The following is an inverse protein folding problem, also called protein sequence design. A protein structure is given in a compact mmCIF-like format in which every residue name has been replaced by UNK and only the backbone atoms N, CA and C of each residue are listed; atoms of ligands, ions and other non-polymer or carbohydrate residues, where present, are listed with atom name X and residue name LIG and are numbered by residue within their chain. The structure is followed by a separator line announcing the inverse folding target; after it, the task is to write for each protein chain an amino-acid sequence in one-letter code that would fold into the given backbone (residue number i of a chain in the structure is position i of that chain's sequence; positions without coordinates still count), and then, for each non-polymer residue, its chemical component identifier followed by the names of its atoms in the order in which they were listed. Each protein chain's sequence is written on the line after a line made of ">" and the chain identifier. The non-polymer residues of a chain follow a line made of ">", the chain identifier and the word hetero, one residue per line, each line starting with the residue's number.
data_IF_015555249269
#
_entry.id   IF_015555249269
#
_cell.length_a   1.000
_cell.length_b   1.000
_cell.length_c   1.000
_cell.angle_alpha   90.00
_cell.angle_beta   90.00
_cell.angle_gamma   90.00
#
_symmetry.space_group_name_H-M   'P 1'
#
loop_
_entity.id
_entity.type
_entity.pdbx_description
1 polymer ?
#
# COMPACT_ATOMS: atom_id res chain seq x y z
N UNK A 1 -0.02 -1.09 1.86
CA UNK A 1 -0.39 0.69 3.35
C UNK A 1 1.01 0.10 4.18
N UNK A 2 1.49 -1.07 5.10
CA UNK A 2 2.52 -0.78 6.07
C UNK A 2 3.62 -0.30 5.44
N UNK A 3 3.96 -0.03 3.79
CA UNK A 3 5.57 0.63 3.24
C UNK A 3 4.78 2.10 3.23
N UNK A 4 4.24 1.77 2.50
CA UNK A 4 3.20 3.49 2.49
C UNK A 4 3.20 4.39 4.01
N UNK A 5 2.62 3.85 4.80
CA UNK A 5 2.53 4.71 6.30
C UNK A 5 3.76 4.76 7.13
N UNK A 6 4.71 3.23 6.65
CA UNK A 6 6.36 3.77 7.12
C UNK A 6 7.36 4.55 6.32
N UNK A 7 6.93 4.70 5.53
CA UNK A 7 7.66 5.99 4.62
C UNK A 7 7.33 7.05 4.71
N UNK A 8 6.02 7.44 4.70
CA UNK A 8 5.10 8.62 5.17
C UNK A 8 5.63 9.04 6.10
N UNK A 9 5.65 8.25 7.29
CA UNK A 9 6.10 8.88 8.66
C UNK A 9 7.21 9.50 8.47
N UNK A 10 8.03 8.09 8.03
CA UNK A 10 10.02 9.29 7.98
C UNK A 10 10.03 10.02 7.24
N UNK A 11 9.42 10.12 6.12
CA UNK A 11 9.37 11.31 5.41
C UNK A 11 9.40 12.81 6.27
N UNK A 12 7.60 12.24 6.77
CA UNK A 12 7.40 13.56 7.64
C UNK A 12 8.64 13.68 9.07
N UNK A 13 9.01 12.94 9.53
CA UNK A 13 9.87 13.27 10.71
C UNK A 13 11.17 13.67 9.98
N UNK A 14 11.77 13.44 8.76
CA UNK A 14 13.14 13.89 7.96
C UNK A 14 12.64 15.50 7.65
N UNK A 15 11.27 15.76 7.27
CA UNK A 15 10.91 17.45 7.26
C UNK A 15 10.76 17.92 8.66
N UNK A 16 10.71 17.41 9.84
CA UNK A 16 11.25 17.94 11.05
C UNK A 16 9.97 18.00 12.08
N UNK A 17 8.77 17.20 11.55
CA UNK A 17 8.06 16.94 12.32
C UNK A 17 7.93 16.11 13.41
N UNK A 18 7.20 15.57 14.18
CA UNK A 18 6.62 14.68 15.20
C UNK A 18 6.05 14.25 15.01
N UNK A 19 5.86 12.57 14.90
CA UNK A 19 5.12 11.85 14.38
C UNK A 19 4.43 10.88 15.41
N UNK A 20 3.51 11.08 15.96
CA UNK A 20 2.82 10.16 16.42
C UNK A 20 2.18 8.78 15.95
N UNK A 21 2.40 7.78 15.50
CA UNK A 21 1.25 6.75 14.79
C UNK A 21 0.52 5.87 15.86
N UNK A 22 -1.02 5.61 15.60
CA UNK A 22 -1.64 5.27 16.19
C UNK A 22 -2.46 3.57 15.45
N UNK A 23 -1.80 2.65 15.73
CA UNK A 23 -2.39 1.36 15.30
C UNK A 23 -2.86 0.40 16.49
N UNK A 24 -3.99 -0.37 15.81
CA UNK A 24 -4.82 -1.36 16.26
C UNK A 24 -3.52 -2.12 17.01
N UNK A 25 -4.02 -2.96 18.08
CA UNK A 25 -3.17 -4.06 18.76
C UNK A 25 -3.94 -5.29 18.36
N UNK A 26 -3.73 -6.60 17.45
CA UNK A 26 -4.85 -7.43 17.01
C UNK A 26 -4.48 -8.38 18.55
N UNK A 27 -4.28 -7.59 19.70
CA UNK A 27 -4.54 -8.78 20.39
C UNK A 27 -3.43 -10.05 21.12
N UNK A 28 -2.71 -9.64 22.10
CA UNK A 28 -1.66 -10.77 22.38
C UNK A 28 -0.01 -10.51 22.01
N UNK A 29 0.22 -9.28 21.92
CA UNK A 29 1.94 -9.28 22.32
C UNK A 29 2.18 -10.01 23.70
N UNK A 30 1.79 -10.87 24.07
CA UNK A 30 2.33 -11.56 25.79
C UNK A 30 3.57 -12.09 24.77
N UNK A 31 4.94 -11.81 25.35
CA UNK A 31 5.91 -12.17 25.30
C UNK A 31 6.56 -13.25 24.02
N UNK A 32 6.14 -14.07 23.23
CA UNK A 32 6.76 -15.29 22.84
C UNK A 32 6.97 -15.01 21.11
N UNK A 33 6.25 -13.76 20.75
CA UNK A 33 6.94 -13.46 19.34
C UNK A 33 8.15 -12.97 18.36
N UNK A 34 8.94 -13.82 18.01
CA UNK A 34 9.84 -13.92 17.43
C UNK A 34 10.31 -12.50 16.35
N UNK A 35 10.29 -11.37 16.63
CA UNK A 35 10.30 -10.83 15.89
C UNK A 35 11.58 -9.29 16.59
N UNK A 36 12.57 -9.71 17.15
CA UNK A 36 13.13 -8.60 18.28
C UNK A 36 14.11 -7.78 17.22
N UNK A 37 13.37 -6.37 17.19
CA UNK A 37 14.42 -5.01 16.77
C UNK A 37 15.43 -4.71 18.13
N UNK A 38 16.18 -5.17 17.98
CA UNK A 38 16.94 -4.50 19.56
C UNK A 38 16.94 -2.77 19.99
N UNK A 39 16.04 -3.07 20.90
CA UNK A 39 15.29 -1.88 21.46
C UNK A 39 15.18 -2.18 23.08
N UNK A 40 16.00 -1.65 24.21
CA UNK A 40 15.75 -2.43 25.81
C UNK A 40 14.61 -1.87 26.21
N UNK A 41 13.73 -3.31 26.55
CA UNK A 41 12.87 -2.87 26.50
C UNK A 41 12.56 -2.48 28.24
N UNK A 42 11.85 -1.65 28.98
CA UNK A 42 11.92 -1.20 30.49
C UNK A 42 10.89 -2.08 30.98
N UNK A 43 10.87 -2.31 32.10
CA UNK A 43 10.15 -3.50 32.71
C UNK A 43 9.03 -2.09 33.85
N UNK A 44 7.76 -2.14 33.42
CA UNK A 44 6.39 -2.27 34.16
C UNK A 44 4.99 -2.42 33.16
N UNK A 45 4.54 -3.44 33.10
CA UNK A 45 3.51 -4.11 32.77
C UNK A 45 2.33 -3.82 33.46
N UNK A 46 1.57 -3.08 33.61
CA UNK A 46 0.29 -2.77 33.80
C UNK A 46 -0.48 -3.17 32.89
N UNK A 47 -1.72 -4.68 33.24
CA UNK A 47 -2.33 -4.87 32.35
C UNK A 47 -3.76 -3.52 31.91
N UNK A 48 -3.62 -3.36 30.63
CA UNK A 48 -4.70 -2.28 30.33
C UNK A 48 -3.92 -1.05 30.01
N UNK A 49 -2.93 -0.93 29.96
CA UNK A 49 -1.98 0.27 28.87
C UNK A 49 -1.47 0.08 27.96
N UNK A 50 -1.91 1.02 27.11
CA UNK A 50 -1.33 1.20 25.48
C UNK A 50 0.14 1.01 24.91
N UNK A 51 0.90 0.00 24.60
CA UNK A 51 2.33 -0.06 24.45
C UNK A 51 2.52 1.09 23.60
N UNK A 52 3.21 1.39 23.94
CA UNK A 52 3.88 2.81 23.62
C UNK A 52 5.20 2.32 23.06
N UNK A 53 6.14 2.97 22.13
CA UNK A 53 7.35 2.62 21.59
C UNK A 53 7.91 3.52 20.80
N UNK A 54 8.90 3.71 21.37
CA UNK A 54 10.08 5.28 20.65
C UNK A 54 10.93 4.37 19.66
N UNK A 55 10.39 4.75 18.29
CA UNK A 55 11.06 4.64 16.72
C UNK A 55 12.59 5.09 16.75
N UNK A 56 12.03 6.08 16.65
CA UNK A 56 12.99 7.44 16.40
C UNK A 56 12.79 8.89 17.83
N UNK A 57 13.87 9.39 17.52
CA UNK A 57 13.41 10.54 18.81
C UNK A 57 12.46 11.34 18.00
N UNK A 58 11.88 11.17 16.44
CA UNK A 58 11.04 12.02 15.97
C UNK A 58 9.97 11.24 15.89
N UNK A 59 9.69 9.75 15.91
CA UNK A 59 8.19 8.96 15.82
C UNK A 59 8.37 8.06 17.10
N UNK A 60 7.22 8.20 17.35
CA UNK A 60 6.68 7.21 18.28
C UNK A 60 5.07 6.55 18.26
N UNK A 61 5.06 5.18 18.32
CA UNK A 61 4.45 4.25 17.56
C UNK A 61 3.47 3.83 19.22
N UNK A 62 2.03 4.39 18.81
CA UNK A 62 0.97 4.01 19.72
C UNK A 62 0.17 2.17 19.57
N UNK A 63 0.11 1.55 20.49
CA UNK A 63 -0.89 0.41 20.27
C UNK A 63 -2.08 0.69 20.93
N UNK A 64 -2.98 0.41 20.49
CA UNK A 64 -4.52 0.69 20.79
C UNK A 64 -4.77 -0.82 21.03
N UNK A 65 -5.31 -1.12 22.28
CA UNK A 65 -5.63 -2.54 22.65
C UNK A 65 -7.31 -2.27 21.99
N UNK A 66 -7.44 -2.80 20.80
CA UNK A 66 -8.54 -3.29 20.71
C UNK A 66 -8.57 -4.95 20.13
N UNK A 67 -9.29 -5.50 20.91
CA UNK A 67 -9.44 -7.30 20.78
C UNK A 67 -9.82 -7.77 19.20
N UNK A 68 -9.48 -7.09 18.42
CA UNK A 68 -10.02 -7.31 17.02
C UNK A 68 -8.27 -7.90 16.05
N UNK A 69 -8.88 -8.98 15.56
CA UNK A 69 -7.71 -9.98 14.84
C UNK A 69 -7.72 -10.37 13.64
N UNK A 70 -8.85 -9.84 13.34
CA UNK A 70 -9.86 -9.42 11.42
C UNK A 70 -10.05 -8.07 11.11
N UNK A 71 -9.69 -7.59 9.66
CA UNK A 71 -10.02 -6.84 8.75
C UNK A 71 -11.96 -6.29 9.32
N UNK A 72 -12.13 -7.57 9.29
CA UNK A 72 -14.24 -7.00 9.37
C UNK A 72 -14.34 -7.04 11.26
N UNK A 73 -13.83 -7.66 12.15
CA UNK A 73 -13.84 -7.41 13.53
C UNK A 73 -13.81 -6.03 13.88
N UNK A 74 -12.19 -4.99 13.04
CA UNK A 74 -11.77 -4.01 13.59
C UNK A 74 -13.03 -3.02 12.82
N UNK A 75 -13.44 -3.37 11.59
CA UNK A 75 -14.59 -2.72 11.27
C UNK A 75 -15.32 -2.22 11.55
N UNK A 76 -15.78 -3.57 13.35
CA UNK A 76 -17.04 -3.70 13.55
C UNK A 76 -16.38 -3.15 15.38
N UNK A 77 -15.13 -2.37 15.53
CA UNK A 77 -14.70 -1.82 16.18
C UNK A 77 -14.48 -0.17 16.70
N UNK A 78 -14.81 0.20 15.10
CA UNK A 78 -14.69 1.37 15.10
C UNK A 78 -14.79 2.81 16.18
N UNK A 79 -15.96 2.28 16.64
CA UNK A 79 -16.71 3.35 18.04
C UNK A 79 -15.50 3.41 19.26
N UNK A 80 -14.83 1.90 19.09
CA UNK A 80 -13.84 1.81 20.35
C UNK A 80 -12.51 2.52 19.99
N UNK A 81 -11.96 2.31 18.80
CA UNK A 81 -10.96 2.56 17.86
C UNK A 81 -11.57 4.61 18.43
N UNK A 82 -12.53 5.42 17.86
CA UNK A 82 -12.31 6.21 18.02
C UNK A 82 -12.73 6.50 19.70
N UNK A 83 -12.90 6.24 20.48
CA UNK A 83 -12.66 6.56 21.88
C UNK A 83 -11.37 6.39 22.62
N UNK A 84 -10.46 5.04 22.34
CA UNK A 84 -9.42 5.36 22.47
C UNK A 84 -8.28 6.69 22.19
N UNK A 85 -8.76 6.42 20.76
CA UNK A 85 -7.90 7.90 20.09
C UNK A 85 -8.09 9.31 20.80
N UNK A 86 -9.73 9.35 21.23
CA UNK A 86 -10.21 10.55 21.95
C UNK A 86 -9.44 10.80 23.20
N UNK A 87 -9.18 9.67 23.80
CA UNK A 87 -8.81 9.60 25.20
C UNK A 87 -7.37 10.01 25.04
N UNK A 88 -6.57 9.69 23.72
CA UNK A 88 -5.17 10.08 23.72
C UNK A 88 -4.92 11.94 23.58
N UNK A 89 -4.12 12.69 24.69
CA UNK A 89 -3.71 13.55 24.25
C UNK A 89 -2.77 14.05 23.40
N UNK A 90 -1.89 13.27 22.38
CA UNK A 90 -1.60 13.25 21.75
C UNK A 90 -1.63 13.39 20.23
N UNK A 91 -3.03 12.16 19.93
CA UNK A 91 -3.97 12.36 19.54
C UNK A 91 -4.88 14.32 19.42
N UNK A 92 -5.52 14.31 20.58
CA UNK A 92 -5.89 15.87 20.35
C UNK A 92 -5.03 17.00 20.15
N UNK A 93 -3.81 16.86 20.69
CA UNK A 93 -3.27 18.24 20.42
C UNK A 93 -2.00 18.09 18.81
N UNK A 94 -2.92 17.33 17.99
CA UNK A 94 -2.01 16.86 16.95
C UNK A 94 -2.02 18.39 15.82
N UNK A 95 -0.89 18.65 15.17
CA UNK A 95 -1.24 20.04 14.35
C UNK A 95 -1.91 19.27 13.31
N UNK A 96 -2.27 18.18 12.47
CA UNK A 96 -2.86 17.33 11.51
C UNK A 96 -2.94 15.94 11.89
N UNK A 97 -4.03 15.48 11.41
CA UNK A 97 -4.00 13.77 11.66
C UNK A 97 -4.21 13.37 10.21
N UNK A 98 -3.16 12.47 9.51
CA UNK A 98 -3.04 11.78 8.11
C UNK A 98 -3.91 9.96 8.83
N UNK A 99 -5.19 9.94 8.05
CA UNK A 99 -5.36 8.56 7.98
C UNK A 99 -5.55 7.62 7.18
N UNK A 100 -4.66 6.77 7.39
CA UNK A 100 -4.91 5.60 6.23
C UNK A 100 -5.70 4.61 6.47
N UNK A 101 -6.82 4.19 5.30
CA UNK A 101 -7.46 3.51 4.93
C UNK A 101 -9.04 4.54 5.81
N UNK A 102 -9.80 3.49 5.05
CA UNK A 102 -11.71 3.94 5.42
C UNK A 102 -11.54 3.61 7.34
N UNK A 103 -11.72 2.35 7.63
CA UNK A 103 -11.60 2.48 9.14
C UNK A 103 -10.40 3.58 10.08
N UNK A 104 -9.32 3.94 9.80
CA UNK A 104 -8.56 4.72 10.25
C UNK A 104 -9.42 5.98 10.31
N UNK A 105 -10.02 6.56 9.08
CA UNK A 105 -10.45 7.61 8.75
C UNK A 105 -11.57 7.45 9.37
N UNK A 106 -12.54 6.87 9.62
CA UNK A 106 -14.19 6.78 9.85
C UNK A 106 -13.50 6.89 11.80
N UNK A 107 -12.63 6.20 11.96
CA UNK A 107 -12.34 6.17 13.66
C UNK A 107 -12.04 7.81 13.90
N UNK A 108 -11.29 8.44 13.15
CA UNK A 108 -10.71 9.46 13.39
C UNK A 108 -11.64 10.56 12.87
N UNK A 109 -12.35 10.85 12.75
CA UNK A 109 -13.99 11.72 12.21
C UNK A 109 -14.79 11.41 13.63
N UNK A 110 -15.21 10.22 13.86
CA UNK A 110 -16.04 9.74 15.17
C UNK A 110 -15.04 10.78 16.38
N UNK A 111 -13.93 10.21 16.74
CA UNK A 111 -13.47 11.01 17.57
C UNK A 111 -12.99 12.36 18.04
N UNK A 112 -13.24 13.53 16.53
CA UNK A 112 -13.37 14.56 16.43
C UNK A 112 -14.70 15.14 17.08
N UNK A 113 -15.53 14.36 16.42
CA UNK A 113 -17.16 14.84 16.79
C UNK A 113 -17.01 14.69 18.47
N UNK A 114 -16.63 13.21 18.65
CA UNK A 114 -16.91 13.29 20.36
C UNK A 114 -16.45 14.43 21.45
N UNK A 115 -15.06 14.86 21.03
CA UNK A 115 -14.35 15.92 21.18
C UNK A 115 -15.30 17.48 21.43
N UNK A 116 -15.63 17.86 20.28
CA UNK A 116 -16.77 18.67 20.30
C UNK A 116 -18.14 18.35 20.50
N UNK A 117 -18.56 17.00 20.78
CA UNK A 117 -19.79 16.78 21.13
C UNK A 117 -20.07 16.76 23.24
N UNK A 118 -18.57 17.04 23.75
CA UNK A 118 -18.66 17.20 24.77
C UNK A 118 -18.71 18.23 25.63
N UNK A 119 -19.43 19.84 25.06
CA UNK A 119 -18.85 20.85 25.51
C UNK A 119 -20.37 21.35 25.95
N UNK A 120 -21.44 20.44 25.16
CA UNK A 120 -22.86 20.63 25.69
C UNK A 120 -23.62 20.03 27.38
N UNK A 121 -23.29 20.93 27.96
CA UNK A 121 -24.19 21.31 29.49
C UNK A 121 -23.36 20.49 30.47
N UNK A 122 -23.14 22.14 31.45
CA UNK A 122 -22.63 22.66 32.19
C UNK A 122 -22.11 23.59 32.71
N UNK A 123 -22.43 24.94 32.70
CA UNK A 123 -21.61 25.88 33.66
C UNK A 123 -20.21 27.02 33.19
N UNK A 124 -21.18 28.01 32.85
CA UNK A 124 -20.94 29.25 32.60
C UNK A 124 -19.05 29.39 32.56
N UNK A 125 -18.41 30.23 31.37
CA UNK A 125 -17.47 31.28 30.72
C UNK A 125 -16.60 31.21 32.05
N UNK A 126 -15.86 30.82 31.06
CA UNK A 126 -14.40 31.10 31.46
C UNK A 126 -13.48 30.85 29.31
N UNK A 127 -13.08 31.90 29.37
CA UNK A 127 -12.43 32.11 27.59
C UNK A 127 -13.23 31.08 26.76
N UNK A 128 -13.53 32.16 25.55
CA UNK A 128 -14.10 31.30 24.36
C UNK A 128 -12.56 31.32 23.65
N UNK A 129 -11.78 30.38 24.26
CA UNK A 129 -11.37 29.93 23.08
C UNK A 129 -11.42 28.56 22.14
N UNK A 130 -12.26 28.95 21.07
CA UNK A 130 -12.85 28.08 20.02
C UNK A 130 -11.46 27.16 19.66
N UNK A 131 -12.02 25.95 20.26
CA UNK A 131 -10.67 24.71 19.97
C UNK A 131 -10.41 24.46 18.57
N UNK A 132 -9.87 24.83 17.76
CA UNK A 132 -9.45 24.66 16.60
C UNK A 132 -9.00 22.89 16.15
N UNK A 133 -9.62 22.49 15.70
CA UNK A 133 -10.19 21.09 15.00
C UNK A 133 -8.89 20.90 14.10
N UNK A 134 -7.95 20.34 14.62
CA UNK A 134 -6.88 19.13 13.65
C UNK A 134 -7.40 19.08 12.46
N UNK A 135 -6.99 19.69 11.38
CA UNK A 135 -7.34 18.76 9.55
C UNK A 135 -6.84 17.51 9.87
N UNK A 136 -7.97 16.45 9.23
CA UNK A 136 -8.19 15.20 8.77
C UNK A 136 -7.50 14.86 7.30
N UNK A 137 -6.44 14.60 6.74
CA UNK A 137 -6.30 14.22 5.63
C UNK A 137 -6.37 12.47 5.53
N UNK A 138 -6.81 11.99 4.57
CA UNK A 138 -6.72 10.49 3.75
C UNK A 138 -6.54 10.11 2.78
N UNK A 139 -5.32 8.93 2.90
CA UNK A 139 -5.17 8.32 1.86
C UNK A 139 -6.26 7.00 2.10
N UNK A 140 -7.26 7.04 0.79
CA UNK A 140 -8.23 5.47 1.14
C UNK A 140 -7.06 4.27 0.64
N UNK A 141 -6.37 4.60 0.23
CA UNK A 141 -5.56 3.15 -0.63
C UNK A 141 -6.37 2.31 -1.45
N UNK A 142 -7.79 2.14 -1.38
CA UNK A 142 -8.53 1.42 -2.08
C UNK A 142 -9.66 1.98 -1.98
N UNK A 143 -10.62 2.25 -3.21
CA UNK A 143 -11.95 2.30 -3.02
C UNK A 143 -13.42 1.26 -2.95
N UNK A 144 -14.31 1.10 -2.25
CA UNK A 144 -15.21 0.15 -2.22
C UNK A 144 -16.05 0.02 -3.38
N UNK A 145 -16.47 1.18 -3.82
CA UNK A 145 -17.07 1.47 -4.68
C UNK A 145 -16.33 1.02 -6.25
N UNK A 146 -15.34 1.21 -5.82
CA UNK A 146 -13.81 0.88 -7.58
C UNK A 146 -14.27 -0.55 -7.40
N UNK A 147 -13.86 -1.15 -6.32
CA UNK A 147 -13.57 -2.77 -6.30
C UNK A 147 -15.07 -3.26 -6.61
N UNK A 148 -16.45 -3.12 -6.55
CA UNK A 148 -17.49 -3.30 -6.36
C UNK A 148 -17.49 -3.20 -8.41
N UNK A 149 -17.18 -2.14 -8.70
CA UNK A 149 -17.37 -2.05 -10.43
C UNK A 149 -16.52 -2.98 -10.96
N UNK A 150 -15.64 -2.93 -10.24
CA UNK A 150 -14.52 -3.66 -11.43
C UNK A 150 -14.62 -5.45 -11.09
N UNK A 151 -15.04 -5.78 -10.20
CA UNK A 151 -15.38 -7.08 -9.92
C UNK A 151 -17.07 -7.32 -9.48
N UNK A 152 -17.15 -8.76 -10.56
CA UNK A 152 -18.33 -9.36 -10.89
C UNK A 152 -18.71 -10.47 -9.38
N UNK A 153 -17.72 -10.49 -8.58
CA UNK A 153 -17.80 -11.53 -7.65
C UNK A 153 -17.51 -11.24 -6.28
N UNK A 154 -17.42 -9.68 -5.80
CA UNK A 154 -17.03 -9.43 -4.62
C UNK A 154 -17.67 -8.03 -4.22
N UNK A 155 -18.67 -8.03 -3.41
CA UNK A 155 -19.23 -6.79 -2.91
C UNK A 155 -18.45 -6.17 -1.21
N UNK A 156 -18.21 -5.12 -0.86
CA UNK A 156 -18.03 -4.57 -0.83
C UNK A 156 -19.03 -4.21 0.56
N UNK A 157 -18.79 -4.22 2.10
CA UNK A 157 -19.88 -4.68 3.28
C UNK A 157 -20.35 -3.06 2.66
N UNK A 158 -21.94 -2.59 3.17
CA UNK A 158 -22.84 -1.48 3.13
C UNK A 158 -21.84 -0.40 3.74
N UNK A 159 -21.83 -1.15 4.90
CA UNK A 159 -20.69 -0.14 5.92
C UNK A 159 -19.53 0.70 5.34
N UNK A 160 -18.67 -0.05 4.70
CA UNK A 160 -17.58 0.79 4.48
C UNK A 160 -18.12 1.81 2.78
N UNK A 161 -19.04 1.11 2.26
CA UNK A 161 -19.34 2.21 1.09
C UNK A 161 -20.04 3.50 2.14
N UNK A 162 -20.92 3.29 2.83
CA UNK A 162 -21.61 4.48 3.80
C UNK A 162 -20.31 5.16 4.56
N UNK A 163 -19.23 4.61 4.90
CA UNK A 163 -18.16 5.36 5.44
C UNK A 163 -17.16 6.24 4.78
N UNK A 164 -16.88 5.14 3.75
CA UNK A 164 -16.63 6.29 2.66
C UNK A 164 -16.87 7.25 1.93
N UNK A 165 -18.08 7.20 1.77
CA UNK A 165 -19.51 8.46 1.57
C UNK A 165 -19.46 9.43 2.53
N UNK A 166 -19.21 9.05 3.96
CA UNK A 166 -19.32 10.01 5.36
C UNK A 166 -17.52 10.68 4.88
N UNK A 167 -16.76 9.81 4.89
CA UNK A 167 -15.65 10.39 4.79
C UNK A 167 -14.98 11.27 3.37
N UNK A 168 -15.58 11.07 2.54
CA UNK A 168 -15.35 12.19 1.19
C UNK A 168 -15.85 13.31 1.82
N UNK A 169 -16.89 13.19 2.21
CA UNK A 169 -17.88 14.34 2.37
C UNK A 169 -17.14 15.51 3.86
N UNK A 170 -16.80 14.58 4.77
CA UNK A 170 -16.27 15.43 6.13
C UNK A 170 -14.66 15.35 6.19
N UNK A 171 -13.84 14.63 5.19
CA UNK A 171 -12.06 14.50 5.80
C UNK A 171 -11.61 16.19 4.94
N UNK A 172 -10.83 17.03 6.04
CA UNK A 172 -10.45 18.13 4.54
C UNK A 172 -9.86 18.10 3.85
N UNK A 173 -8.93 16.89 3.92
CA UNK A 173 -8.60 16.76 2.89
C UNK A 173 -8.06 14.78 1.91
N UNK A 174 -8.91 14.84 0.88
CA UNK A 174 -8.23 13.33 0.40
C UNK A 174 -6.97 13.44 -0.49
N UNK A 175 -6.09 12.64 -0.07
CA UNK A 175 -4.95 11.99 -0.96
C UNK A 175 -5.43 11.06 -1.92
N UNK A 176 -4.84 11.19 -2.90
CA UNK A 176 -4.90 10.45 -4.15
C UNK A 176 -3.43 9.95 -4.20
N UNK A 177 -3.49 8.73 -4.88
CA UNK A 177 -2.25 8.69 -4.80
C UNK A 177 -1.58 8.52 -6.50
N UNK A 178 -2.68 8.65 -7.69
CA UNK A 178 -2.39 8.84 -9.11
C UNK A 178 -4.20 9.91 -9.07
N UNK A 179 -3.97 10.73 -10.18
CA UNK A 179 -4.63 11.49 -11.22
C UNK A 179 -5.81 10.74 -11.23
N UNK A 180 -5.85 9.19 -11.70
CA UNK A 180 -7.38 8.02 -11.79
C UNK A 180 -7.84 8.13 -10.36
N UNK A 181 -7.15 7.73 -9.24
CA UNK A 181 -7.43 7.85 -7.99
C UNK A 181 -8.50 8.55 -7.94
N UNK A 182 -8.10 10.19 -7.81
CA UNK A 182 -8.66 11.19 -7.70
C UNK A 182 -9.83 11.13 -8.80
N UNK A 183 -10.08 10.75 -9.84
CA UNK A 183 -11.23 11.18 -10.48
C UNK A 183 -12.01 9.98 -9.79
N UNK A 184 -11.69 8.63 -9.32
CA UNK A 184 -12.33 7.68 -8.95
C UNK A 184 -12.72 8.44 -7.27
N UNK A 185 -12.38 9.08 -6.35
CA UNK A 185 -13.05 9.65 -5.56
C UNK A 185 -13.93 10.71 -5.37
N UNK A 186 -13.54 11.67 -7.13
CA UNK A 186 -14.46 12.56 -7.20
C UNK A 186 -15.75 12.26 -8.02
N UNK A 187 -16.05 11.10 -9.13
CA UNK A 187 -16.64 10.10 -9.64
C UNK A 187 -17.24 9.17 -8.80
N UNK A 188 -16.94 8.44 -7.81
CA UNK A 188 -17.43 7.36 -6.86
C UNK A 188 -18.02 7.59 -5.41
N UNK A 189 -17.04 8.73 -4.77
CA UNK A 189 -17.30 9.25 -3.58
C UNK A 189 -18.07 10.47 -3.54
N UNK A 190 -18.20 11.18 -4.71
CA UNK A 190 -19.07 12.79 -4.77
C UNK A 190 -17.86 13.82 -3.74
N UNK A 191 -16.64 13.41 -4.14
CA UNK A 191 -15.61 14.33 -3.27
C UNK A 191 -15.95 15.93 -3.77
N UNK A 192 -15.64 16.87 -2.93
CA UNK A 192 -15.04 18.04 -3.97
C UNK A 192 -13.80 17.96 -4.59
N UNK A 193 -13.74 18.34 -6.03
CA UNK A 193 -12.61 18.50 -6.49
C UNK A 193 -11.21 18.87 -5.59
N UNK A 194 -11.99 20.55 -5.00
CA UNK A 194 -10.80 21.30 -4.32
C UNK A 194 -10.32 20.53 -2.80
N UNK A 195 -10.79 19.54 -2.42
CA UNK A 195 -10.60 18.70 -1.42
C UNK A 195 -9.74 17.23 -1.76
N UNK A 196 -9.60 17.40 -2.97
CA UNK A 196 -8.54 15.93 -3.58
C UNK A 196 -7.41 16.63 -4.07
N UNK A 197 -6.13 15.87 -3.18
CA UNK A 197 -5.05 16.04 -3.77
C UNK A 197 -4.22 14.75 -4.64
N UNK A 198 -3.26 15.14 -5.31
CA UNK A 198 -2.84 13.80 -5.80
C UNK A 198 -1.28 14.11 -5.22
N UNK A 199 -0.93 13.45 -4.36
CA UNK A 199 0.53 13.15 -3.78
C UNK A 199 1.16 11.98 -4.26
N UNK A 200 1.81 11.70 -5.29
CA UNK A 200 1.94 10.28 -5.94
C UNK A 200 3.11 9.68 -4.40
N UNK A 201 2.96 8.01 -4.33
CA UNK A 201 3.72 7.79 -3.35
C UNK A 201 5.55 7.33 -3.94
N UNK A 202 6.30 7.82 -2.82
CA UNK A 202 7.46 7.34 -3.17
C UNK A 202 8.54 6.17 -3.27
N UNK A 203 9.65 6.30 -3.71
CA UNK A 203 10.53 4.99 -3.57
C UNK A 203 11.33 5.79 -2.55
N UNK A 204 12.24 4.48 -1.62
CA UNK A 204 13.54 4.52 -0.90
C UNK A 204 14.56 4.70 -1.84
N UNK A 205 15.03 5.51 -2.35
CA UNK A 205 16.19 5.79 -3.29
C UNK A 205 17.25 5.63 -2.76
N UNK A 206 17.64 5.41 -1.10
CA UNK A 206 18.53 4.98 -0.41
C UNK A 206 18.58 3.61 -0.76
N UNK A 207 18.02 2.84 -0.48
CA UNK A 207 17.57 1.72 -0.82
C UNK A 207 17.35 0.76 -2.25
N UNK A 208 16.75 1.67 -3.25
CA UNK A 208 16.41 1.07 -4.66
C UNK A 208 17.30 1.48 -5.51
N UNK A 209 18.41 1.11 -5.82
CA UNK A 209 19.26 1.57 -6.98
C UNK A 209 19.95 0.75 -7.53
N UNK A 210 19.94 0.73 -9.20
CA UNK A 210 20.68 0.07 -9.88
C UNK A 210 21.97 -0.30 -9.18
N UNK A 211 22.38 -1.65 -9.02
CA UNK A 211 23.54 -2.41 -8.82
C UNK A 211 23.98 -3.77 -10.05
N UNK A 212 25.25 -4.14 -9.60
CA UNK A 212 25.62 -5.31 -10.07
C UNK A 212 24.44 -6.18 -9.90
N UNK A 213 23.44 -6.58 -11.11
CA UNK A 213 23.33 -8.03 -11.15
C UNK A 213 23.89 -9.09 -11.11
N UNK A 214 25.30 -9.72 -11.43
CA UNK A 214 26.03 -10.94 -11.37
C UNK A 214 26.30 -10.93 -9.70
N UNK A 215 26.47 -9.69 -8.75
CA UNK A 215 26.52 -9.68 -7.76
C UNK A 215 25.02 -10.13 -6.54
N UNK A 216 24.27 -9.66 -7.42
CA UNK A 216 22.60 -10.28 -6.98
C UNK A 216 22.69 -11.78 -6.97
N UNK A 217 22.79 -12.12 -8.27
CA UNK A 217 22.24 -13.32 -8.61
C UNK A 217 23.22 -14.36 -7.75
N UNK A 218 24.49 -14.13 -7.40
CA UNK A 218 25.53 -14.82 -6.79
C UNK A 218 24.92 -14.83 -5.36
N UNK A 219 24.18 -13.71 -4.59
CA UNK A 219 23.84 -13.77 -3.16
C UNK A 219 22.36 -14.87 -2.86
N UNK A 220 21.81 -14.77 -4.10
CA UNK A 220 20.52 -15.29 -4.42
C UNK A 220 20.53 -16.59 -4.95
N UNK A 221 21.58 -17.30 -5.21
CA UNK A 221 22.39 -18.69 -5.84
C UNK A 221 21.66 -18.86 -7.59
N UNK A 222 21.55 -18.13 -8.17
CA UNK A 222 21.10 -17.69 -9.29
C UNK A 222 22.34 -17.71 -10.37
N UNK A 223 22.11 -18.72 -11.82
CA UNK A 223 23.51 -18.43 -12.59
C UNK A 223 23.29 -17.57 -13.53
N UNK A 224 24.69 -16.67 -14.13
CA UNK A 224 24.14 -15.94 -14.68
C UNK A 224 23.56 -15.79 -16.23
N UNK A 225 23.79 -17.17 -16.41
CA UNK A 225 23.03 -17.64 -18.25
C UNK A 225 21.33 -17.78 -17.90
N UNK A 226 20.86 -17.75 -16.59
CA UNK A 226 19.66 -18.05 -16.70
C UNK A 226 18.62 -16.63 -16.54
N UNK A 227 18.00 -16.37 -17.29
CA UNK A 227 16.53 -15.72 -17.45
C UNK A 227 15.67 -15.64 -16.26
N UNK A 228 15.40 -14.62 -15.48
CA UNK A 228 14.72 -14.59 -14.26
C UNK A 228 13.58 -13.14 -14.51
N UNK A 229 12.55 -13.98 -14.28
CA UNK A 229 11.18 -13.15 -14.57
C UNK A 229 10.63 -13.47 -13.08
N UNK A 230 10.28 -12.16 -12.64
CA UNK A 230 10.27 -11.54 -11.34
C UNK A 230 8.65 -11.27 -10.98
N UNK A 231 8.31 -11.54 -9.83
CA UNK A 231 6.36 -11.14 -9.97
C UNK A 231 6.77 -11.00 -8.34
N UNK A 232 6.43 -9.67 -7.77
CA UNK A 232 6.35 -9.70 -6.21
C UNK A 232 5.05 -9.27 -6.12
N UNK A 233 4.53 -10.10 -4.89
CA UNK A 233 3.09 -9.50 -4.60
C UNK A 233 1.83 -11.01 -3.82
N UNK A 234 1.40 -10.30 -3.28
CA UNK A 234 0.16 -11.24 -3.05
C UNK A 234 -0.15 -11.84 -3.78
N UNK A 235 -0.34 -13.03 -3.62
CA UNK A 235 -0.99 -14.13 -4.64
C UNK A 235 -2.40 -14.08 -4.38
N UNK A 236 -3.12 -13.28 -5.31
CA UNK A 236 -4.53 -13.33 -5.53
C UNK A 236 -5.24 -12.75 -6.70
N UNK A 237 -6.10 -12.93 -7.36
CA UNK A 237 -6.83 -13.14 -8.62
C UNK A 237 -6.63 -11.52 -8.94
N UNK A 238 -6.81 -10.48 -7.79
CA UNK A 238 -6.75 -9.00 -7.96
C UNK A 238 -5.82 -8.52 -8.53
N UNK A 239 -4.28 -9.56 -7.81
CA UNK A 239 -3.08 -9.21 -8.66
C UNK A 239 -2.77 -10.03 -9.70
N UNK A 240 -2.93 -10.92 -10.31
CA UNK A 240 -2.71 -11.47 -11.85
C UNK A 240 -2.33 -12.72 -11.98
N UNK A 241 -1.92 -13.02 -10.66
CA UNK A 241 -0.95 -14.18 -10.34
C UNK A 241 -0.77 -15.48 -11.26
N UNK A 242 -2.03 -15.60 -11.38
CA UNK A 242 -2.70 -16.88 -12.76
C UNK A 242 -1.82 -16.43 -14.00
N UNK A 243 -2.04 -15.25 -14.96
CA UNK A 243 -1.38 -14.29 -15.30
C UNK A 243 -0.08 -14.75 -15.83
N UNK A 244 0.63 -14.55 -14.90
CA UNK A 244 2.07 -14.59 -14.55
C UNK A 244 2.28 -16.25 -14.39
N UNK A 245 2.18 -17.21 -14.42
CA UNK A 245 2.28 -18.55 -14.02
C UNK A 245 1.60 -19.08 -16.05
N UNK A 246 0.27 -18.40 -16.19
CA UNK A 246 -0.05 -19.01 -17.64
C UNK A 246 0.99 -18.30 -18.45
N UNK A 247 1.42 -17.25 -18.55
CA UNK A 247 2.71 -16.73 -19.44
C UNK A 247 3.93 -17.34 -19.71
N UNK A 248 4.14 -17.60 -18.58
CA UNK A 248 5.37 -18.67 -18.22
C UNK A 248 4.93 -20.18 -18.36
N UNK A 249 4.41 -21.00 -18.84
CA UNK A 249 3.39 -22.13 -19.25
C UNK A 249 3.45 -21.90 -21.11
N UNK A 250 2.94 -20.56 -21.62
CA UNK A 250 2.93 -20.37 -23.22
C UNK A 250 4.35 -20.31 -23.31
N UNK A 251 5.45 -19.47 -23.11
CA UNK A 251 6.57 -19.37 -23.35
C UNK A 251 6.73 -20.80 -23.47
N UNK A 252 6.76 -21.78 -22.33
CA UNK A 252 7.80 -22.73 -22.12
C UNK A 252 7.07 -23.77 -23.68
N UNK A 253 5.48 -23.89 -23.78
CA UNK A 253 5.08 -24.25 -25.23
C UNK A 253 5.77 -23.80 -26.58
N UNK A 254 5.58 -22.26 -26.90
CA UNK A 254 6.27 -21.99 -27.74
C UNK A 254 7.60 -21.85 -28.11
N UNK A 255 8.55 -21.62 -26.90
CA UNK A 255 9.91 -21.78 -26.77
C UNK A 255 10.23 -22.55 -25.93
N UNK A 256 10.47 -23.68 -26.05
CA UNK A 256 11.45 -24.67 -25.32
C UNK A 256 12.62 -24.20 -24.83
N UNK A 257 13.42 -23.84 -25.67
CA UNK A 257 14.93 -23.90 -25.63
C UNK A 257 15.00 -22.05 -24.53
N UNK A 258 14.24 -20.99 -25.14
CA UNK A 258 14.00 -20.13 -24.27
C UNK A 258 13.66 -20.59 -22.75
N UNK A 259 12.50 -21.11 -22.84
CA UNK A 259 12.26 -21.60 -21.18
C UNK A 259 12.89 -22.50 -21.24
N UNK A 260 13.85 -23.28 -21.23
CA UNK A 260 14.95 -24.05 -20.40
C UNK A 260 15.55 -23.09 -19.72
N UNK A 261 16.20 -21.81 -19.84
CA UNK A 261 16.67 -20.97 -19.13
C UNK A 261 15.83 -20.26 -18.38
N UNK A 262 14.84 -20.08 -18.60
CA UNK A 262 13.69 -18.74 -17.90
C UNK A 262 13.52 -19.48 -17.01
N UNK A 263 13.64 -18.82 -15.69
CA UNK A 263 13.08 -18.78 -14.47
C UNK A 263 11.78 -18.29 -13.63
N UNK A 264 10.92 -17.95 -13.56
CA UNK A 264 9.49 -17.49 -12.66
C UNK A 264 9.73 -17.89 -11.55
N UNK A 265 10.35 -16.47 -10.96
CA UNK A 265 10.18 -16.25 -9.50
C UNK A 265 9.11 -15.40 -8.65
N UNK A 266 8.35 -16.43 -8.26
CA UNK A 266 6.45 -15.34 -7.62
C UNK A 266 7.42 -15.27 -5.87
N UNK A 267 7.48 -13.95 -5.45
CA UNK A 267 7.62 -13.40 -4.77
C UNK A 267 6.71 -13.18 -3.70
N UNK A 268 6.29 -14.05 -2.78
CA UNK A 268 5.27 -13.45 -1.53
C UNK A 268 4.34 -14.91 -1.18
N UNK A 269 3.21 -13.74 -0.60
CA UNK A 269 2.29 -15.15 0.17
C UNK A 269 1.00 -15.16 -0.36
N UNK A 270 0.39 -16.55 -0.64
CA UNK A 270 -0.98 -16.54 -0.44
C UNK A 270 -2.04 -15.87 0.53
N UNK A 271 -2.77 -14.98 0.16
CA UNK A 271 -3.50 -14.35 1.10
C UNK A 271 -4.80 -15.03 1.71
N UNK A 272 -5.21 -14.89 2.45
CA UNK A 272 -6.54 -16.12 3.27
C UNK A 272 -5.86 -17.31 3.62
N UNK A 273 -4.25 -17.65 3.98
CA UNK A 273 -3.97 -18.67 4.64
C UNK A 273 -3.22 -18.37 5.79
N UNK A 274 -4.17 -18.53 7.20
CA UNK A 274 -3.10 -18.67 8.42
C UNK A 274 -1.62 -19.88 7.98
N UNK A 275 -0.47 -18.67 8.02
CA UNK A 275 0.33 -19.55 8.15
C UNK A 275 0.62 -20.49 9.82
N UNK A 276 0.35 -21.50 10.21
CA UNK A 276 0.31 -22.11 11.05
C UNK A 276 2.20 -22.86 11.66
N UNK A 277 2.15 -21.79 12.71
CA UNK A 277 3.66 -21.90 12.73
C UNK A 277 3.98 -23.54 13.39
N UNK A 278 4.35 -24.26 12.28
CA UNK A 278 4.68 -26.03 12.30
C UNK A 278 4.87 -26.29 11.05
N UNK A 279 5.17 -26.02 10.23
CA UNK A 279 5.18 -26.59 8.55
C UNK A 279 4.68 -27.36 8.29
N UNK A 280 3.26 -27.47 8.68
CA UNK A 280 2.08 -28.13 7.38
C UNK A 280 1.81 -27.51 6.75
N UNK A 281 1.41 -28.28 5.20
CA UNK A 281 0.91 -27.90 3.87
C UNK A 281 -0.37 -26.91 4.19
N UNK A 282 -0.69 -25.94 4.00
CA UNK A 282 -1.47 -24.79 4.41
C UNK A 282 -2.73 -25.21 3.40
N UNK A 283 -3.87 -26.01 3.15
CA UNK A 283 -4.50 -26.20 2.31
C UNK A 283 -5.17 -25.07 1.71
N UNK A 284 -5.27 -24.75 0.69
CA UNK A 284 -6.06 -23.46 -0.19
C UNK A 284 -7.17 -23.25 -0.08
N UNK A 285 -7.84 -22.28 0.45
CA UNK A 285 -9.09 -21.94 1.20
C UNK A 285 -9.97 -21.41 -0.06
N UNK A 286 -9.69 -20.84 -1.04
CA UNK A 286 -10.22 -20.83 -2.38
C UNK A 286 -9.89 -21.40 -3.47
N UNK A 287 -11.05 -21.71 -4.23
CA UNK A 287 -11.39 -22.74 -5.87
C UNK A 287 -10.00 -21.93 -6.62
N UNK A 288 -9.44 -20.22 -6.58
CA UNK A 288 -8.70 -19.61 -7.37
C UNK A 288 -7.01 -20.38 -6.80
N UNK A 289 -7.03 -20.21 -5.58
CA UNK A 289 -5.15 -20.30 -4.80
C UNK A 289 -5.62 -22.12 -5.16
N UNK A 290 -6.46 -23.11 -5.31
CA UNK A 290 -6.48 -24.25 -5.79
C UNK A 290 -5.91 -24.71 -7.05
N UNK A 291 -6.17 -23.70 -7.90
CA UNK A 291 -6.40 -23.54 -9.47
C UNK A 291 -4.93 -22.97 -9.63
N UNK A 292 -4.48 -21.99 -8.87
CA UNK A 292 -3.27 -21.66 -9.13
C UNK A 292 -1.84 -22.50 -8.57
N UNK A 293 -2.36 -22.85 -7.36
CA UNK A 293 -1.26 -24.24 -6.49
C UNK A 293 -1.43 -25.23 -7.96
N UNK A 294 -2.00 -25.70 -8.54
CA UNK A 294 -2.16 -27.08 -9.82
C UNK A 294 -1.40 -26.06 -11.00
N UNK A 295 -1.67 -25.26 -11.41
CA UNK A 295 -0.77 -24.65 -12.50
C UNK A 295 0.65 -24.34 -12.46
N UNK A 296 1.00 -23.66 -11.23
CA UNK A 296 2.45 -23.76 -10.21
C UNK A 296 2.79 -24.77 -10.42
N UNK A 297 2.31 -26.21 -9.90
CA UNK A 297 2.74 -27.53 -9.92
C UNK A 297 3.07 -28.11 -10.95
N UNK A 298 2.27 -27.56 -12.14
CA UNK A 298 2.63 -27.96 -13.69
C UNK A 298 3.47 -27.34 -14.50
N UNK A 299 4.09 -25.91 -13.72
CA UNK A 299 5.41 -25.24 -15.03
C UNK A 299 6.24 -25.69 -13.94
N UNK A 300 7.35 -26.57 -14.08
CA UNK A 300 8.60 -26.48 -13.72
C UNK A 300 9.55 -25.29 -13.40
N UNK A 301 9.51 -24.37 -14.50
CA UNK A 301 10.60 -23.26 -14.24
C UNK A 301 9.67 -22.20 -13.45
N UNK A 302 8.63 -22.41 -12.82
CA UNK A 302 7.74 -21.37 -11.37
C UNK A 302 8.74 -21.60 -10.29
N UNK A 303 9.12 -21.10 -9.91
CA UNK A 303 9.42 -21.10 -8.31
C UNK A 303 8.42 -19.81 -7.41
N UNK A 304 8.16 -20.32 -6.42
CA UNK A 304 7.68 -19.81 -5.01
C UNK A 304 8.49 -19.26 -4.15
N UNK A 305 8.65 -17.99 -3.72
CA UNK A 305 9.24 -17.68 -2.75
C UNK A 305 8.29 -17.04 -1.32
N UNK A 306 8.62 -17.06 -0.40
CA UNK A 306 8.14 -16.30 0.91
C UNK A 306 8.25 -14.89 0.60
N UNK A 307 7.71 -14.04 1.17
CA UNK A 307 7.87 -12.64 1.26
C UNK A 307 9.52 -12.17 1.89
N UNK A 308 9.93 -11.44 1.30
CA UNK A 308 11.21 -10.95 2.11
C UNK A 308 11.29 -9.71 2.51
N UNK A 309 12.23 -9.29 3.69
CA UNK A 309 12.14 -7.93 3.61
C UNK A 309 12.87 -7.05 2.87
N UNK A 310 12.89 -6.03 3.32
CA UNK A 310 13.08 -4.25 1.55
C UNK A 310 14.49 -4.56 1.28
N UNK A 311 15.54 -4.94 2.52
CA UNK A 311 16.85 -5.16 2.19
C UNK A 311 17.16 -6.12 1.57
N UNK A 312 16.71 -7.13 1.14
CA UNK A 312 16.63 -8.64 0.33
C UNK A 312 16.09 -8.43 -1.13
N UNK A 313 14.66 -7.70 -0.87
CA UNK A 313 13.77 -7.88 -1.82
C UNK A 313 14.65 -6.69 -2.99
N UNK A 314 15.53 -6.07 -3.02
CA UNK A 314 16.15 -5.32 -3.76
C UNK A 314 16.98 -6.07 -4.63
N UNK A 315 17.82 -7.24 -4.10
CA UNK A 315 18.76 -8.29 -4.56
C UNK A 315 17.99 -8.92 -5.06
N UNK A 316 16.42 -8.77 -5.38
CA UNK A 316 15.81 -9.47 -6.41
C UNK A 316 15.61 -8.80 -7.69
N UNK A 317 14.82 -7.75 -6.99
CA UNK A 317 15.20 -6.72 -8.42
C UNK A 317 16.31 -6.35 -9.30
N UNK A 318 17.42 -6.45 -8.28
CA UNK A 318 18.83 -6.21 -9.10
C UNK A 318 18.71 -7.60 -9.78
N UNK A 319 18.85 -9.10 -9.94
CA UNK A 319 19.52 -10.21 -10.37
C UNK A 319 18.08 -10.39 -11.26
N UNK A 320 17.19 -10.01 -11.53
CA UNK A 320 15.75 -10.23 -12.53
C UNK A 320 16.04 -9.48 -13.80
N UNK A 321 15.33 -10.46 -14.71
CA UNK A 321 15.80 -9.63 -15.84
C UNK A 321 14.48 -8.38 -16.47
N UNK A 322 13.70 -9.00 -15.80
CA UNK A 322 12.18 -8.55 -16.07
C UNK A 322 11.33 -8.62 -14.63
N UNK A 323 10.27 -7.50 -14.09
CA UNK A 323 9.67 -7.71 -13.25
C UNK A 323 8.22 -7.77 -14.49
N UNK A 324 6.98 -8.59 -14.04
CA UNK A 324 5.95 -8.58 -14.09
C UNK A 324 5.09 -8.16 -13.38
N UNK A 325 3.98 -7.53 -13.70
CA UNK A 325 2.76 -6.85 -12.75
C UNK A 325 1.46 -7.06 -13.65
N UNK A 326 0.96 -8.36 -13.49
CA UNK A 326 -0.04 -8.23 -14.28
C UNK A 326 -1.53 -7.95 -13.44
N UNK A 327 -1.40 -7.04 -12.87
CA UNK A 327 -2.58 -6.63 -11.97
C UNK A 327 -3.50 -6.49 -12.60
N UNK A 328 -5.24 -6.72 -12.30
CA UNK A 328 -6.43 -6.47 -12.32
C UNK A 328 -6.84 -5.26 -12.03
N UNK A 329 -6.48 -4.77 -11.38
CA UNK A 329 -6.58 -3.33 -10.40
C UNK A 329 -5.14 -3.12 -9.33
N UNK A 330 -4.51 -1.34 -9.27
CA UNK A 330 -3.51 -1.42 -8.67
C UNK A 330 -3.43 0.32 -8.67
N UNK A 331 -3.42 0.81 -7.56
CA UNK A 331 -3.89 1.76 -6.71
C UNK A 331 -3.05 2.84 -7.68
N UNK A 332 -1.68 2.67 -7.22
CA UNK A 332 -0.16 2.55 -7.88
C UNK A 332 0.54 2.09 -8.49
N UNK A 333 0.92 1.06 -8.10
CA UNK A 333 2.31 -0.16 -8.52
C UNK A 333 3.53 0.25 -7.50
N UNK A 334 3.66 0.30 -6.24
CA UNK A 334 5.20 0.44 -5.60
C UNK A 334 6.05 -0.47 -5.85
N UNK A 335 5.47 -2.01 -6.41
CA UNK A 335 6.52 -2.79 -6.79
C UNK A 335 7.01 -2.81 -8.14
N UNK A 336 6.11 -1.80 -9.22
CA UNK A 336 7.06 -1.60 -10.17
C UNK A 336 7.48 -0.20 -10.03
N UNK A 337 7.58 0.82 -8.92
CA UNK A 337 8.03 1.94 -9.07
C UNK A 337 9.72 1.29 -8.44
N UNK A 338 9.54 0.54 -7.24
CA UNK A 338 10.79 -0.16 -6.50
C UNK A 338 11.59 -0.60 -7.84
N UNK A 339 10.81 -1.15 -8.45
CA UNK A 339 11.80 -2.42 -9.42
C UNK A 339 12.51 -1.24 -10.72
N UNK A 340 11.60 -0.16 -10.93
CA UNK A 340 12.63 0.82 -11.90
C UNK A 340 13.38 1.57 -11.15
N UNK A 341 13.47 2.11 -10.05
CA UNK A 341 14.35 2.84 -9.40
C UNK A 341 15.68 2.15 -8.82
N UNK A 342 15.45 0.50 -9.06
CA UNK A 342 16.73 -0.95 -8.97
C UNK A 342 17.16 -0.78 -10.50
N UNK A 343 16.57 -0.39 -11.22
CA UNK A 343 16.98 -0.47 -13.28
C UNK A 343 16.57 -1.45 -13.59
N UNK A 344 14.98 -1.83 -12.35
CA UNK A 344 14.97 -3.63 -13.98
C UNK A 344 13.09 -2.95 -14.48
N UNK A 345 13.28 -3.09 -15.76
CA UNK A 345 12.19 -2.80 -16.84
C UNK A 345 10.98 -3.75 -16.25
N UNK A 346 9.73 -3.29 -16.35
CA UNK A 346 8.67 -4.08 -16.34
C UNK A 346 7.77 -3.87 -17.45
N UNK A 347 7.44 -5.48 -17.06
CA UNK A 347 5.76 -5.81 -17.89
C UNK A 347 4.63 -5.97 -17.33
N UNK A 348 4.12 -4.53 -17.37
CA UNK A 348 2.77 -4.44 -16.56
C UNK A 348 0.92 -4.24 -17.16
N UNK A 349 0.15 -4.02 -16.40
CA UNK A 349 -1.09 -3.65 -16.84
C UNK A 349 -1.15 -2.60 -16.87
N UNK A 350 -2.01 -2.49 -18.31
CA UNK A 350 -2.68 -1.18 -18.32
C UNK A 350 -3.53 -0.62 -17.36
N UNK A 351 -3.52 -0.44 -16.28
CA UNK A 351 -4.47 -0.80 -14.87
C UNK A 351 -3.68 0.59 -14.40
N UNK A 352 -4.73 1.78 -13.38
CA UNK A 352 -4.81 2.20 -12.58
C UNK A 352 -3.92 3.15 -12.89
N UNK A 353 -2.38 3.08 -11.57
CA UNK A 353 -1.33 3.54 -11.46
C UNK A 353 -0.76 3.27 -12.08
N UNK A 354 -0.54 1.89 -12.77
CA UNK A 354 0.80 1.58 -13.45
C UNK A 354 1.54 2.22 -14.63
N UNK A 355 0.69 2.95 -15.69
CA UNK A 355 0.90 3.94 -16.29
C UNK A 355 1.73 5.18 -16.13
N UNK A 356 1.39 5.47 -14.66
CA UNK A 356 2.16 6.80 -14.11
C UNK A 356 3.62 6.18 -14.05
N UNK A 357 3.64 4.57 -14.00
CA UNK A 357 5.09 3.98 -13.82
C UNK A 357 5.98 3.63 -15.01
N UNK A 358 5.05 3.27 -15.56
CA UNK A 358 5.53 2.45 -16.77
C UNK A 358 5.09 3.23 -18.02
N UNK A 359 5.98 3.51 -18.81
CA UNK A 359 5.72 4.34 -19.80
C UNK A 359 6.20 3.04 -21.63
N UNK A 360 4.64 3.03 -21.97
CA UNK A 360 4.79 1.92 -22.90
C UNK A 360 5.94 2.18 -23.88
N UNK A 361 6.85 1.00 -24.13
CA UNK A 361 8.05 1.33 -24.82
C UNK A 361 9.06 1.99 -25.01
N UNK A 362 8.98 2.53 -23.73
CA UNK A 362 10.34 3.24 -23.08
C UNK A 362 10.41 2.99 -21.54
N UNK A 363 10.02 2.77 -21.20
CA UNK A 363 10.59 2.58 -19.89
C UNK A 363 10.13 1.35 -19.34
N UNK A 364 9.48 0.39 -20.00
CA UNK A 364 8.98 -0.99 -19.83
C UNK A 364 7.50 -0.82 -20.70
N UNK A 365 6.84 -2.30 -20.97
CA UNK A 365 6.03 -2.63 -21.79
C UNK A 365 4.86 -2.81 -20.77
N UNK A 366 3.71 -1.65 -21.55
CA UNK A 366 2.03 -1.85 -20.97
C UNK A 366 1.11 -2.61 -21.45
N UNK A 367 0.42 -3.50 -21.03
CA UNK A 367 -0.50 -5.15 -21.88
C UNK A 367 -1.84 -4.37 -21.15
N UNK A 368 -2.58 -4.20 -21.91
CA UNK A 368 -4.31 -3.89 -22.28
C UNK A 368 -4.96 -5.11 -21.25
N UNK A 369 -4.70 -6.44 -21.79
CA UNK A 369 -5.78 -7.48 -21.08
C UNK A 369 -4.74 -8.77 -20.64
N UNK A 370 -5.16 -9.62 -20.07
CA UNK A 370 -4.37 -10.79 -19.29
C UNK A 370 -4.58 -11.84 -20.16
N UNK A 371 -4.80 -11.64 -21.59
CA UNK A 371 -4.26 -12.68 -22.65
C UNK A 371 -2.73 -13.87 -22.10
N UNK A 372 -2.65 -14.17 -21.79
CA UNK A 372 -1.16 -14.83 -21.45
C UNK A 372 -0.27 -14.92 -22.84
N UNK A 373 -0.98 -15.17 -23.52
CA UNK A 373 -0.04 -14.83 -25.01
C UNK A 373 0.55 -13.61 -25.57
N UNK A 374 -0.01 -12.47 -24.79
CA UNK A 374 0.37 -11.17 -24.87
C UNK A 374 1.37 -10.69 -24.27
N UNK A 375 1.18 -11.20 -23.15
CA UNK A 375 2.49 -11.24 -21.92
C UNK A 375 3.44 -12.23 -21.91
N UNK A 376 3.50 -13.63 -22.93
CA UNK A 376 4.75 -14.48 -23.19
C UNK A 376 5.60 -13.67 -24.34
N UNK A 377 4.63 -13.05 -24.97
CA UNK A 377 5.18 -12.62 -26.11
C UNK A 377 5.97 -11.22 -25.80
N UNK A 378 5.72 -10.56 -24.98
CA UNK A 378 6.45 -9.47 -24.12
C UNK A 378 7.55 -9.87 -23.30
N UNK A 379 7.93 -10.86 -22.51
CA UNK A 379 8.61 -11.07 -21.92
C UNK A 379 9.60 -11.63 -22.75
N UNK A 380 9.00 -12.85 -24.11
CA UNK A 380 10.13 -13.26 -25.25
C UNK A 380 10.82 -12.05 -26.00
N UNK A 381 10.03 -10.93 -26.02
CA UNK A 381 10.51 -9.58 -26.63
C UNK A 381 11.62 -9.50 -25.98
N UNK A 382 11.17 -9.15 -24.37
CA UNK A 382 12.61 -8.69 -23.90
C UNK A 382 13.74 -9.62 -23.13
N UNK A 383 13.46 -10.65 -23.39
CA UNK A 383 14.61 -11.87 -23.19
C UNK A 383 15.36 -12.22 -24.16
N UNK A 384 15.44 -11.63 -25.71
CA UNK A 384 15.58 -11.83 -26.88
C UNK A 384 16.37 -10.50 -27.18
N UNK A 385 15.94 -9.32 -27.04
CA UNK A 385 16.64 -8.02 -27.28
C UNK A 385 17.21 -7.48 -25.86
N UNK A 386 18.42 -7.75 -25.84
CA UNK A 386 19.10 -7.61 -24.74
C UNK A 386 19.25 -5.75 -24.46
N UNK A 387 19.52 -4.83 -25.80
CA UNK A 387 19.75 -3.79 -25.76
C UNK A 387 18.27 -3.22 -25.83
N UNK A 388 17.26 -3.71 -25.83
CA UNK A 388 15.95 -3.01 -25.89
C UNK A 388 15.74 -2.97 -24.45
N UNK A 389 15.87 -4.24 -23.65
CA UNK A 389 15.71 -4.54 -22.39
C UNK A 389 17.03 -3.49 -21.53
N UNK A 390 18.43 -3.49 -21.77
CA UNK A 390 19.32 -2.41 -21.43
C UNK A 390 18.39 -1.08 -21.55
N UNK A 391 17.84 -0.19 -22.53
CA UNK A 391 17.80 1.29 -22.74
C UNK A 391 16.43 1.26 -21.83
N UNK A 392 15.35 0.18 -21.83
CA UNK A 392 14.47 0.37 -20.84
C UNK A 392 14.60 0.48 -19.55
N UNK A 393 16.18 -0.16 -19.01
CA UNK A 393 16.49 -0.07 -17.92
C UNK A 393 16.60 1.00 -17.38
N UNK A 394 17.76 1.79 -18.18
CA UNK A 394 18.02 3.07 -17.81
C UNK A 394 16.75 4.10 -17.80
N UNK A 395 15.70 4.01 -19.02
CA UNK A 395 14.61 5.09 -19.37
C UNK A 395 13.81 4.68 -17.38
N UNK A 396 13.80 3.38 -17.06
CA UNK A 396 12.98 3.15 -15.75
C UNK A 396 13.56 3.88 -14.83
N UNK A 397 14.54 3.50 -14.58
CA UNK A 397 15.12 4.35 -13.64
C UNK A 397 15.61 5.89 -13.23
N UNK A 398 15.24 6.47 -14.85
CA UNK A 398 15.32 7.70 -14.78
C UNK A 398 14.16 8.65 -14.61
N UNK A 399 13.03 7.32 -14.21
CA UNK A 399 11.85 7.78 -14.34
C UNK A 399 11.19 7.80 -13.26
N UNK A 400 12.00 6.66 -12.44
CA UNK A 400 11.95 6.85 -11.07
C UNK A 400 12.09 7.54 -10.04
N UNK A 401 12.98 7.99 -10.52
CA UNK A 401 13.65 9.79 -9.36
C UNK A 401 12.47 10.45 -9.41
N UNK A 402 11.51 10.61 -9.75
CA UNK A 402 10.24 11.58 -9.82
C UNK A 402 9.48 11.12 -8.82
N UNK A 403 9.40 10.01 -8.17
CA UNK A 403 8.54 9.33 -6.75
C UNK A 403 9.30 9.54 -5.98
N UNK A 404 9.09 10.22 -4.87
CA UNK A 404 10.08 10.75 -3.64
C UNK A 404 8.90 10.99 -3.04
N UNK A 405 9.39 10.13 -1.51
CA UNK A 405 8.68 10.59 -0.15
C UNK A 405 8.32 11.73 0.38
N UNK A 406 9.34 12.96 -0.02
CA UNK A 406 9.77 13.75 0.57
C UNK A 406 8.52 15.14 -0.08
N UNK A 407 8.66 14.48 -1.38
CA UNK A 407 7.61 15.20 -2.23
C UNK A 407 6.30 14.83 -1.99
N UNK A 408 5.80 13.63 -2.19
CA UNK A 408 4.46 13.10 -1.37
C UNK A 408 4.04 14.01 -0.19
N UNK A 409 5.01 13.85 1.00
CA UNK A 409 4.35 14.85 1.86
C UNK A 409 4.57 16.49 1.77
N UNK A 410 5.22 16.61 0.77
CA UNK A 410 5.37 18.58 0.78
C UNK A 410 4.03 18.00 -0.04
N UNK A 411 3.42 17.91 -1.11
CA UNK A 411 2.25 17.56 -1.76
C UNK A 411 1.07 17.68 -0.70
N UNK A 412 1.30 16.92 0.68
CA UNK A 412 0.08 16.57 1.48
C UNK A 412 0.07 17.96 2.25
N UNK A 413 1.14 18.10 2.74
CA UNK A 413 1.18 19.67 3.64
C UNK A 413 0.82 20.68 3.18
N UNK A 414 1.23 21.08 1.94
CA UNK A 414 0.93 22.50 0.90
C UNK A 414 -0.61 22.45 0.91
N UNK A 415 -0.97 21.36 0.72
CA UNK A 415 -2.95 21.03 0.38
C UNK A 415 -3.73 21.24 1.55
N UNK A 416 -3.06 20.72 2.64
CA UNK A 416 -3.81 21.21 4.07
C UNK A 416 -4.22 22.74 3.96
N UNK A 417 -5.49 22.45 4.56
CA UNK A 417 -6.11 23.92 4.67
C UNK A 417 -5.42 24.60 5.94
N UNK A 418 -5.54 26.05 6.03
CA UNK A 418 -5.25 26.44 7.16
C UNK A 418 -5.65 26.38 8.39
N UNK A 419 -6.08 26.62 9.44
CA UNK A 419 -6.52 26.34 10.74
C UNK A 419 -8.00 27.04 10.96
N UNK A 420 -8.88 27.08 10.00
CA UNK A 420 -9.90 27.82 10.30
C UNK A 420 -11.25 27.77 11.47
N UNK A 421 -11.07 29.02 11.99
CA UNK A 421 -12.31 28.60 13.36
C UNK A 421 -13.34 27.76 12.25
N UNK A 422 -14.01 26.84 12.70
CA UNK A 422 -14.88 25.69 12.70
C UNK A 422 -16.13 26.57 12.34
N UNK A 423 -16.32 28.37 11.69
CA UNK A 423 -17.70 28.76 11.57
C UNK A 423 -18.19 28.98 9.74
N UNK A 424 -17.76 29.11 9.41
CA UNK A 424 -17.80 30.01 7.78
C UNK A 424 -18.55 28.75 6.74
N UNK A 425 -18.32 27.15 6.89
CA UNK A 425 -19.14 26.25 6.01
C UNK A 425 -20.12 26.12 6.25
N UNK A 426 -21.08 26.05 7.27
CA UNK A 426 -22.75 25.54 7.38
C UNK A 426 -23.26 26.84 7.27
N UNK A 427 -23.25 28.27 7.07
CA UNK A 427 -23.73 29.11 6.75
C UNK A 427 -24.40 29.40 5.13
N UNK A 428 -23.18 29.17 4.38
CA UNK A 428 -23.87 29.43 2.63
C UNK A 428 -24.89 28.40 2.08
N UNK A 429 -25.13 27.42 2.86
CA UNK A 429 -26.28 26.12 2.18
C UNK A 429 -27.52 26.53 2.55
N UNK A 430 -27.75 27.13 3.16
CA UNK A 430 -29.36 27.63 3.75
C UNK A 430 -29.98 29.02 3.26
N UNK A 431 -29.36 29.76 1.93
CA UNK A 431 -29.86 31.25 1.53
C UNK A 431 -29.85 30.87 -0.06
N UNK A 432 -30.52 30.22 -0.20
CA UNK A 432 -30.84 29.97 -1.94
C UNK A 432 -32.09 29.24 -1.85
N UNK A 433 -33.42 30.29 -1.92
CA UNK A 433 -34.82 29.54 -2.51
C UNK A 433 -35.10 30.16 -3.48
#
# INVERSE_FOLDING_TARGET
>A
MNVYVDQSVRALAAAGHRVDVFTADPGGLDGTGSGRVGGTAGTDAEAGMSAQLQITDAITLHHLPVGATTKDELADAIDELAELLNDRPDFRAADFIWAHYWISAEAALRAHEKASGSTGTTGAALGNELQVRAPIAVSMHTIGAVKNRDSDTSHERPQRLEAEARIAAEADLLVAATPAERRDLITELQAESDSVVVARPGVDHSLYTPDSQSAARERLGFADDEAIILYVGRMQFIKGTDVAVDALAELHERNPHLASRTRGILLGAASGVGVEAGGGAVRPSSTYLRELTTAIAGEPSVEVRPPVPSHLLVDYYRAADVLIVPSRSESFGLVAAEAAASGLPAIASAVGGLPEIVEHGHSGLLIADHNPHHWATAIETLLNDTDLRTELAGHAADRAERFDWGRTVAAVLDALPERSCASSRRSEALGAC
#
